data_IF_828867448329
#
_entry.id   IF_828867448329
#
_cell.length_a   1.000
_cell.length_b   1.000
_cell.length_c   1.000
_cell.angle_alpha   90.00
_cell.angle_beta   90.00
_cell.angle_gamma   90.00
#
_symmetry.space_group_name_H-M   'P 1'
#
loop_
_entity.id
_entity.type
_entity.pdbx_description
1 polymer ?
#
# COMPACT_ATOMS: atom_id res chain seq x y z
N UNK A 1 -13.45 -4.70 -9.06
CA UNK A 1 -12.26 -4.56 -9.36
C UNK A 1 -11.55 -3.73 -8.19
N UNK A 2 -9.93 -4.54 -8.03
CA UNK A 2 -9.19 -3.80 -6.77
C UNK A 2 -9.04 -2.62 -6.61
N UNK A 3 -8.72 -2.15 -7.12
CA UNK A 3 -8.51 -0.52 -6.82
C UNK A 3 -9.89 0.30 -6.30
N UNK A 4 -10.77 -0.31 -6.44
CA UNK A 4 -12.50 0.23 -6.34
C UNK A 4 -12.27 -0.31 -4.59
N UNK A 5 -12.08 -1.67 -4.37
CA UNK A 5 -12.15 -2.61 -2.78
C UNK A 5 -10.83 -1.67 -2.12
N UNK A 6 -9.61 -1.23 -2.58
CA UNK A 6 -9.49 -0.66 -2.11
C UNK A 6 -9.71 1.17 -1.21
N UNK A 7 -10.40 1.86 -1.98
CA UNK A 7 -10.57 2.95 -2.29
C UNK A 7 -11.94 2.99 -1.00
N UNK A 8 -12.53 1.83 -1.22
CA UNK A 8 -14.20 1.92 -0.53
C UNK A 8 -13.82 1.24 0.73
N UNK A 9 -12.90 -0.22 0.83
CA UNK A 9 -13.10 -1.27 1.72
C UNK A 9 -11.40 -1.06 2.46
N UNK A 10 -11.25 -0.48 1.99
CA UNK A 10 -9.27 -0.25 2.75
C UNK A 10 -8.68 -1.83 2.71
N UNK A 11 -7.04 -1.31 3.04
CA UNK A 11 -5.79 -2.14 2.79
C UNK A 11 -6.53 -3.84 3.27
N UNK A 12 -7.21 -3.93 4.26
CA UNK A 12 -7.64 -5.36 5.41
C UNK A 12 -8.23 -5.98 4.34
N UNK A 13 -9.39 -5.42 3.32
CA UNK A 13 -10.16 -5.71 3.00
C UNK A 13 -9.96 -6.71 1.23
N UNK A 14 -9.20 -5.57 0.52
CA UNK A 14 -8.49 -5.61 -0.25
C UNK A 14 -7.42 -6.73 -0.41
N UNK A 15 -6.59 -6.95 0.93
CA UNK A 15 -5.50 -8.55 1.14
C UNK A 15 -6.14 -9.60 0.98
N UNK A 16 -7.43 -9.59 1.84
CA UNK A 16 -8.18 -10.55 2.46
C UNK A 16 -8.50 -10.68 0.51
N UNK A 17 -9.38 -10.41 0.16
CA UNK A 17 -10.00 -10.65 -1.38
C UNK A 17 -8.90 -10.96 -2.18
N UNK A 18 -7.74 -10.38 -2.21
CA UNK A 18 -6.73 -10.99 -3.03
C UNK A 18 -6.45 -12.00 -2.98
N UNK A 19 -5.78 -12.44 -1.34
CA UNK A 19 -5.68 -13.71 -1.24
C UNK A 19 -6.76 -15.03 -1.66
N UNK A 20 -7.80 -14.78 -1.34
CA UNK A 20 -8.59 -15.50 -1.65
C UNK A 20 -8.52 -16.13 -2.90
N UNK A 21 -8.56 -14.60 -3.87
CA UNK A 21 -8.83 -14.89 -5.48
C UNK A 21 -7.47 -16.10 -5.66
N UNK A 22 -6.23 -15.75 -5.31
CA UNK A 22 -4.95 -16.22 -5.65
C UNK A 22 -5.52 -17.45 -5.14
N UNK A 23 -5.58 -18.12 -4.26
CA UNK A 23 -5.79 -19.57 -3.41
C UNK A 23 -6.13 -20.26 -4.35
N UNK A 24 -7.87 -19.98 -4.87
CA UNK A 24 -8.82 -20.06 -5.11
C UNK A 24 -8.27 -20.74 -6.34
N UNK A 25 -7.38 -19.82 -7.11
CA UNK A 25 -6.66 -20.32 -8.29
C UNK A 25 -5.33 -21.72 -8.19
N UNK A 26 -4.81 -21.14 -7.25
CA UNK A 26 -3.82 -22.62 -6.94
C UNK A 26 -4.29 -23.90 -6.32
N UNK A 27 -5.60 -23.39 -5.95
CA UNK A 27 -6.40 -24.92 -5.68
C UNK A 27 -6.93 -25.66 -6.58
N UNK A 28 -7.62 -24.84 -7.60
CA UNK A 28 -7.74 -25.67 -8.75
C UNK A 28 -6.70 -26.59 -9.85
N UNK A 29 -5.13 -25.77 -9.50
CA UNK A 29 -4.16 -26.95 -9.65
C UNK A 29 -3.66 -27.96 -9.17
N UNK A 30 -4.19 -28.01 -7.79
CA UNK A 30 -4.25 -29.00 -6.82
C UNK A 30 -2.71 -28.74 -5.94
N UNK A 31 -2.21 -27.47 -6.37
CA UNK A 31 -0.87 -26.62 -5.76
C UNK A 31 -1.10 -26.27 -4.56
N UNK A 32 -0.47 -26.80 -3.54
CA UNK A 32 -0.71 -26.10 -1.82
C UNK A 32 0.41 -25.20 -2.35
N UNK A 33 0.00 -23.73 -1.63
CA UNK A 33 0.93 -22.84 -1.04
C UNK A 33 0.31 -22.08 0.18
N UNK A 34 1.34 -21.52 1.46
CA UNK A 34 1.34 -20.78 2.28
C UNK A 34 0.27 -19.61 2.01
N UNK A 35 -0.63 -19.01 2.86
CA UNK A 35 -1.32 -17.80 2.75
C UNK A 35 -0.09 -16.47 2.91
N UNK A 36 0.56 -16.69 3.43
CA UNK A 36 2.00 -16.49 4.30
C UNK A 36 2.88 -15.77 2.95
N UNK A 37 2.95 -16.24 1.93
CA UNK A 37 3.20 -16.03 1.06
C UNK A 37 2.97 -15.20 0.19
N UNK A 38 1.76 -15.25 0.11
CA UNK A 38 0.89 -14.25 -0.55
C UNK A 38 0.30 -12.67 0.12
N UNK A 39 0.33 -13.05 1.24
CA UNK A 39 0.04 -11.62 2.25
C UNK A 39 1.87 -11.14 1.67
N UNK A 40 2.54 -11.55 2.01
CA UNK A 40 4.05 -10.91 1.99
C UNK A 40 4.56 -10.20 0.66
N UNK A 41 3.51 -10.80 -0.30
CA UNK A 41 3.66 -10.40 -1.89
C UNK A 41 2.84 -9.18 -2.10
N UNK A 42 1.37 -9.24 -1.42
CA UNK A 42 0.25 -8.08 -1.69
C UNK A 42 0.62 -7.05 -1.06
N UNK A 43 1.72 -6.78 0.40
CA UNK A 43 2.26 -6.13 1.30
C UNK A 43 3.33 -5.59 0.39
N UNK A 44 3.91 -5.94 -0.37
CA UNK A 44 5.22 -5.43 -1.58
C UNK A 44 3.96 -3.98 -2.16
N UNK A 45 2.88 -4.95 -2.83
CA UNK A 45 2.03 -3.97 -4.16
C UNK A 45 1.83 -2.91 -3.36
N UNK A 46 1.69 -2.78 -2.23
CA UNK A 46 0.78 -1.82 -1.26
C UNK A 46 2.04 -0.52 -0.40
N UNK A 47 3.26 -0.89 -0.81
CA UNK A 47 3.97 0.00 0.19
C UNK A 47 3.80 1.65 -0.15
N UNK A 48 3.56 2.18 -0.74
CA UNK A 48 3.41 3.17 -1.73
C UNK A 48 2.05 4.09 -1.22
N UNK A 49 1.72 5.50 -1.08
CA UNK A 49 0.79 5.84 -0.77
C UNK A 49 0.77 7.84 -1.62
N UNK A 50 -0.33 7.84 -1.95
CA UNK A 50 -0.26 9.11 -3.01
C UNK A 50 -1.00 10.14 -1.91
N UNK A 51 -0.24 11.50 -2.14
CA UNK A 51 -0.43 12.25 -1.03
C UNK A 51 -1.45 13.47 -2.01
N UNK A 52 -2.74 13.47 -1.54
CA UNK A 52 -4.04 14.18 -1.70
C UNK A 52 -3.63 15.08 -1.05
N UNK A 53 -3.41 15.70 0.07
CA UNK A 53 -2.94 17.00 0.75
C UNK A 53 -1.56 16.90 1.51
N UNK A 54 -0.52 17.75 0.98
CA UNK A 54 0.97 17.75 2.26
C UNK A 54 0.68 18.34 3.18
N UNK A 55 -0.59 19.41 3.70
CA UNK A 55 -0.74 19.97 4.85
C UNK A 55 0.71 20.81 5.09
N UNK A 56 1.54 20.74 6.31
CA UNK A 56 2.31 21.35 6.70
C UNK A 56 3.85 20.59 6.31
N UNK A 57 3.68 19.53 5.73
CA UNK A 57 4.84 18.57 5.23
C UNK A 57 5.45 18.73 4.56
N UNK A 58 6.62 19.05 4.01
CA UNK A 58 7.77 18.70 3.28
C UNK A 58 6.73 17.64 1.31
N UNK A 59 5.58 17.62 1.61
CA UNK A 59 5.11 16.19 0.44
C UNK A 59 5.17 17.35 -0.68
N UNK A 60 4.90 16.47 -1.71
CA UNK A 60 3.88 17.53 -2.99
C UNK A 60 2.89 16.93 -3.17
N UNK A 61 1.76 17.65 -3.37
CA UNK A 61 0.69 16.73 -3.69
C UNK A 61 0.57 16.10 -4.89
N UNK A 62 0.01 14.88 -5.13
CA UNK A 62 0.48 13.58 -6.31
C UNK A 62 2.11 13.07 -6.46
N UNK A 63 2.65 13.22 -4.94
CA UNK A 63 3.59 12.48 -4.72
C UNK A 63 3.60 11.07 -4.75
N UNK A 64 4.17 10.28 -5.00
CA UNK A 64 3.95 9.06 -4.24
C UNK A 64 5.20 7.94 -3.46
N UNK A 65 4.98 8.28 -2.50
CA UNK A 65 6.20 8.35 -1.17
C UNK A 65 5.94 6.44 -0.68
N UNK A 66 7.01 6.32 0.14
CA UNK A 66 6.96 5.55 1.15
C UNK A 66 5.97 5.72 1.98
N UNK A 67 4.90 4.21 2.16
CA UNK A 67 3.86 4.43 3.66
C UNK A 67 4.53 4.81 5.22
N UNK A 68 6.07 4.24 4.94
CA UNK A 68 7.22 4.19 6.69
C UNK A 68 7.23 5.89 6.64
N UNK A 69 7.85 6.36 5.64
CA UNK A 69 8.25 7.56 5.32
C UNK A 69 7.07 8.81 5.90
N UNK A 70 5.83 8.09 4.92
CA UNK A 70 4.85 9.86 5.25
C UNK A 70 4.50 9.30 6.65
N UNK A 71 4.68 8.12 7.23
CA UNK A 71 3.95 7.78 9.15
C UNK A 71 4.32 8.62 9.54
N UNK A 72 6.18 8.31 9.48
CA UNK A 72 7.28 9.24 10.45
C UNK A 72 6.93 10.76 10.45
N UNK A 73 7.04 11.21 8.92
CA UNK A 73 6.39 12.67 8.66
C UNK A 73 5.09 13.26 9.31
N UNK A 74 4.11 12.42 9.49
CA UNK A 74 2.97 12.93 10.01
C UNK A 74 3.33 12.69 11.56
N UNK A 75 4.02 11.62 12.03
CA UNK A 75 3.76 11.36 13.19
C UNK A 75 5.21 12.78 13.92
N UNK A 76 6.26 13.53 13.26
CA UNK A 76 7.08 14.58 13.26
C UNK A 76 5.73 15.79 13.54
N UNK A 77 4.75 15.87 12.50
CA UNK A 77 4.32 17.55 11.98
C UNK A 77 3.17 16.98 13.58
N UNK A 78 2.56 16.07 13.88
CA UNK A 78 1.89 16.00 15.03
C UNK A 78 2.72 16.51 16.50
N UNK A 79 4.26 16.32 16.43
CA UNK A 79 4.55 16.29 17.93
C UNK A 79 4.91 18.09 17.91
N UNK A 80 4.90 18.39 16.57
CA UNK A 80 5.44 20.15 16.42
C UNK A 80 3.98 20.60 16.59
N UNK A 81 2.58 20.06 16.70
CA UNK A 81 1.44 20.99 16.07
C UNK A 81 1.14 21.22 15.19
N UNK A 82 1.80 20.50 14.09
CA UNK A 82 1.44 21.11 12.45
C UNK A 82 0.52 20.46 11.78
N UNK A 83 0.22 20.86 10.92
CA UNK A 83 -0.87 20.44 9.73
C UNK A 83 -0.35 18.89 8.99
N UNK A 84 -0.59 17.32 9.52
CA UNK A 84 -0.25 16.87 8.77
C UNK A 84 -0.99 16.16 7.33
N UNK A 85 -0.07 15.67 6.65
CA UNK A 85 -0.47 15.36 5.26
C UNK A 85 -1.59 14.07 5.76
N UNK A 86 -2.42 14.70 4.24
CA UNK A 86 -3.37 13.16 4.05
C UNK A 86 -3.05 12.47 2.55
N UNK A 87 -3.25 11.92 2.58
CA UNK A 87 -2.94 10.21 1.49
C UNK A 87 -3.57 9.03 1.49
N UNK A 88 -3.38 8.59 0.61
CA UNK A 88 -4.36 7.42 0.59
C UNK A 88 -3.69 6.23 -0.17
N UNK A 89 -3.54 4.77 0.12
CA UNK A 89 -2.51 3.79 -0.55
C UNK A 89 -3.43 3.49 -1.51
N UNK A 90 -1.95 3.32 -2.40
CA UNK A 90 -2.03 2.84 -3.70
C UNK A 90 -2.09 1.28 -3.78
N UNK A 91 -2.26 0.49 -4.94
CA UNK A 91 -2.15 -0.51 -5.34
C UNK A 91 -1.13 -0.69 -6.88
N UNK A 92 0.28 -1.14 -6.52
CA UNK A 92 0.83 -0.79 -7.63
C UNK A 92 1.24 -2.61 -8.01
N UNK A 93 1.05 -2.77 -9.20
CA UNK A 93 1.60 -4.03 -9.33
C UNK A 93 3.00 -4.41 -9.44
N UNK A 94 3.19 -5.87 -9.71
CA UNK A 94 4.65 -6.08 -8.97
C UNK A 94 5.85 -5.20 -9.84
N UNK A 95 5.76 -5.44 -10.63
CA UNK A 95 7.22 -4.80 -11.52
C UNK A 95 7.08 -3.45 -11.32
N UNK A 96 5.90 -2.59 -11.24
CA UNK A 96 5.67 -0.94 -10.96
C UNK A 96 6.60 -1.09 -9.76
N UNK A 97 6.11 -1.88 -8.13
CA UNK A 97 6.65 -2.24 -6.88
C UNK A 97 7.98 -2.38 -6.76
N UNK A 98 8.50 -3.29 -7.54
CA UNK A 98 9.89 -3.71 -7.55
C UNK A 98 10.62 -2.44 -7.96
N UNK A 99 10.51 -1.80 -8.98
CA UNK A 99 11.52 -0.40 -9.53
C UNK A 99 11.08 0.82 -8.50
N UNK A 100 9.90 0.70 -7.86
CA UNK A 100 9.64 2.41 -6.79
C UNK A 100 10.40 1.56 -5.12
N UNK A 101 11.08 0.50 -5.41
CA UNK A 101 11.49 0.19 -3.86
C UNK A 101 13.02 1.26 -3.94
N UNK A 102 13.12 1.89 -2.69
CA UNK A 102 14.53 2.35 -2.51
C UNK A 102 15.20 1.54 -2.76
N UNK A 103 16.45 0.90 -3.22
CA UNK A 103 17.81 -0.13 -3.18
C UNK A 103 19.05 0.85 -3.92
N UNK A 104 19.84 0.19 -3.06
CA UNK A 104 21.31 0.76 -2.76
C UNK A 104 21.56 1.23 -3.66
#
# INVERSE_FOLDING_TARGET
NPHDILRLLGVQELAAYLVKEIQDVYRVQGVKINDKHIEVIIRQMLRKVDIIDPGETPFIKGEQIERTRGLEENDRAEAEGRVKAVWQPILLGITKASLATESF
#
